data_IF_146894465902
#
_entry.id   IF_146894465902
#
_cell.length_a   1.000
_cell.length_b   1.000
_cell.length_c   1.000
_cell.angle_alpha   90.00
_cell.angle_beta   90.00
_cell.angle_gamma   90.00
#
_symmetry.space_group_name_H-M   'P 1'
#
loop_
_entity.id
_entity.type
_entity.pdbx_description
1 polymer ?
#
# COMPACT_ATOMS: atom_id res chain seq x y z
N UNK A 1 -11.98 -89.43 -30.93
CA UNK A 1 -11.78 -89.96 -29.35
C UNK A 1 -11.74 -89.02 -28.45
N UNK A 2 -12.57 -89.44 -27.49
CA UNK A 2 -12.56 -89.20 -25.93
C UNK A 2 -12.07 -87.89 -25.86
N UNK A 3 -11.44 -86.86 -25.23
CA UNK A 3 -11.01 -86.30 -24.01
C UNK A 3 -12.04 -85.13 -23.29
N UNK A 4 -12.75 -85.05 -22.25
CA UNK A 4 -13.12 -84.17 -21.31
C UNK A 4 -12.46 -83.17 -20.56
N UNK A 5 -12.51 -81.76 -20.56
CA UNK A 5 -12.30 -81.24 -19.43
C UNK A 5 -13.03 -80.26 -18.86
N UNK A 6 -13.10 -80.44 -17.62
CA UNK A 6 -13.14 -79.82 -16.36
C UNK A 6 -13.65 -78.09 -16.27
N UNK A 7 -14.84 -77.58 -15.87
CA UNK A 7 -15.27 -76.38 -15.40
C UNK A 7 -14.07 -75.92 -13.91
N UNK A 8 -13.57 -74.59 -14.26
CA UNK A 8 -12.76 -74.18 -13.02
C UNK A 8 -13.49 -72.49 -13.07
N UNK A 9 -13.65 -71.80 -12.18
CA UNK A 9 -14.52 -70.82 -11.58
C UNK A 9 -13.41 -69.94 -11.51
N UNK A 10 -14.38 -68.61 -12.24
CA UNK A 10 -13.78 -67.11 -12.18
C UNK A 10 -13.45 -66.85 -10.63
N UNK A 11 -12.13 -66.56 -10.18
CA UNK A 11 -11.81 -65.69 -9.03
C UNK A 11 -12.04 -64.14 -9.31
N UNK A 12 -13.13 -63.19 -8.55
CA UNK A 12 -13.03 -62.09 -8.66
C UNK A 12 -11.80 -61.11 -8.80
N UNK A 13 -11.44 -60.43 -9.85
CA UNK A 13 -10.47 -59.66 -9.63
C UNK A 13 -10.80 -58.10 -8.54
N UNK A 14 -9.74 -57.90 -7.68
CA UNK A 14 -10.36 -56.91 -6.69
C UNK A 14 -9.35 -55.68 -7.40
N UNK A 15 -9.99 -54.58 -7.77
CA UNK A 15 -9.47 -53.59 -8.54
C UNK A 15 -8.68 -52.67 -7.45
N UNK A 16 -7.66 -53.13 -7.42
CA UNK A 16 -6.71 -51.88 -7.00
C UNK A 16 -7.18 -50.70 -7.73
N UNK A 17 -8.00 -49.61 -6.53
CA UNK A 17 -7.93 -48.28 -6.51
C UNK A 17 -6.34 -47.67 -6.60
N UNK A 18 -5.54 -47.20 -7.37
CA UNK A 18 -4.91 -46.18 -7.26
C UNK A 18 -5.51 -44.72 -6.41
N UNK A 19 -4.47 -44.69 -5.23
CA UNK A 19 -5.11 -43.27 -4.94
C UNK A 19 -4.30 -42.46 -5.70
N UNK A 20 -4.91 -41.36 -6.56
CA UNK A 20 -4.74 -40.53 -7.14
C UNK A 20 -3.60 -39.45 -5.84
N UNK A 21 -2.29 -39.25 -6.70
CA UNK A 21 -1.63 -38.54 -5.81
C UNK A 21 -2.39 -37.03 -5.81
N UNK A 22 -2.44 -36.70 -4.09
CA UNK A 22 -2.70 -35.71 -4.52
C UNK A 22 -2.00 -34.60 -4.10
N UNK A 23 -2.44 -33.45 -4.96
CA UNK A 23 -1.58 -31.98 -5.18
C UNK A 23 -0.77 -31.75 -3.83
N UNK A 24 0.14 -31.67 -3.71
CA UNK A 24 0.60 -30.54 -2.90
C UNK A 24 0.55 -29.36 -2.69
N UNK A 25 -0.08 -28.61 -2.34
CA UNK A 25 -0.36 -27.38 -2.16
C UNK A 25 1.11 -26.44 -1.88
N UNK A 26 1.34 -25.63 -2.12
CA UNK A 26 2.77 -24.66 -1.58
C UNK A 26 2.57 -24.47 -0.15
N UNK A 27 1.75 -25.14 0.55
CA UNK A 27 1.89 -24.97 1.94
C UNK A 27 3.35 -25.05 2.37
N UNK A 28 4.23 -23.71 2.84
CA UNK A 28 5.41 -24.21 3.53
C UNK A 28 5.82 -26.08 3.67
N UNK A 29 7.34 -26.36 3.21
CA UNK A 29 7.70 -27.19 3.85
C UNK A 29 8.14 -27.08 5.16
N UNK A 30 7.58 -27.89 6.38
CA UNK A 30 7.69 -27.35 7.57
C UNK A 30 9.15 -27.95 7.75
N UNK A 31 9.72 -28.54 6.81
CA UNK A 31 11.20 -29.25 7.01
C UNK A 31 12.26 -29.71 5.52
N UNK A 32 11.71 -28.08 5.16
CA UNK A 32 12.60 -28.22 3.91
C UNK A 32 14.52 -28.58 4.29
N UNK A 33 15.12 -29.20 2.91
CA UNK A 33 16.65 -29.27 3.07
C UNK A 33 16.87 -28.03 3.31
N UNK A 34 18.01 -28.10 3.80
CA UNK A 34 19.25 -26.98 4.25
C UNK A 34 19.43 -26.14 2.96
N UNK A 35 19.10 -26.56 1.29
CA UNK A 35 19.51 -25.97 0.21
C UNK A 35 18.48 -25.95 -0.39
N UNK A 36 16.84 -25.93 -0.06
CA UNK A 36 15.81 -25.63 -0.94
C UNK A 36 16.55 -24.16 -1.18
N UNK A 37 16.02 -23.66 -2.61
CA UNK A 37 15.91 -22.71 -3.07
C UNK A 37 14.31 -21.97 -3.15
N UNK A 38 13.48 -22.10 -2.33
CA UNK A 38 12.42 -21.93 -1.78
C UNK A 38 12.40 -20.84 -0.75
N UNK A 39 11.69 -19.72 -1.42
CA UNK A 39 11.73 -18.58 -0.92
C UNK A 39 10.64 -18.38 0.69
N UNK A 40 9.80 -19.05 0.37
CA UNK A 40 8.52 -19.31 1.65
C UNK A 40 9.03 -21.16 2.04
N UNK A 41 9.16 -20.17 3.39
CA UNK A 41 9.66 -21.20 3.97
C UNK A 41 8.70 -21.77 5.09
N UNK A 42 7.75 -20.90 5.69
CA UNK A 42 6.51 -20.85 7.02
C UNK A 42 5.62 -20.41 6.47
N UNK A 43 4.56 -21.06 7.51
CA UNK A 43 3.21 -20.22 7.29
C UNK A 43 2.74 -20.06 8.51
N UNK A 44 1.16 -19.07 8.80
CA UNK A 44 0.84 -18.85 10.03
C UNK A 44 -0.45 -18.78 10.30
N UNK A 45 -1.14 -20.23 10.91
CA UNK A 45 -2.22 -20.24 11.09
C UNK A 45 -2.81 -18.48 11.87
N UNK A 46 -3.22 -18.04 11.41
CA UNK A 46 -3.96 -16.66 11.84
C UNK A 46 -4.98 -16.87 13.42
N UNK A 47 -5.51 -18.04 12.90
CA UNK A 47 -6.95 -18.31 13.75
C UNK A 47 -5.91 -18.75 15.01
N UNK A 48 -5.12 -19.74 14.74
CA UNK A 48 -4.89 -20.25 16.24
C UNK A 48 -3.67 -18.87 16.94
N UNK A 49 -3.19 -17.93 15.98
CA UNK A 49 -2.50 -16.80 16.75
C UNK A 49 -3.49 -15.73 17.00
N UNK A 50 -4.23 -15.86 17.00
CA UNK A 50 -5.40 -14.71 17.65
C UNK A 50 -6.08 -15.54 19.09
N UNK A 51 -6.17 -16.69 18.99
CA UNK A 51 -6.87 -17.29 20.22
C UNK A 51 -5.51 -17.91 20.98
N UNK A 52 -4.10 -17.31 20.38
CA UNK A 52 -3.38 -18.22 21.73
C UNK A 52 -2.84 -17.13 22.73
N UNK A 53 -3.33 -15.86 22.40
CA UNK A 53 -2.75 -14.80 23.33
C UNK A 53 -1.34 -14.68 23.21
N UNK A 54 -0.40 -14.80 22.61
CA UNK A 54 1.24 -14.82 22.29
C UNK A 54 0.94 -13.42 21.05
N UNK A 55 1.61 -12.26 21.41
CA UNK A 55 1.99 -10.95 21.36
C UNK A 55 2.34 -11.39 19.45
N UNK A 56 0.86 -11.00 18.59
CA UNK A 56 1.06 -10.99 16.85
C UNK A 56 2.07 -10.65 16.58
N UNK A 57 2.99 -9.13 16.61
CA UNK A 57 4.15 -8.52 16.25
C UNK A 57 5.20 -9.49 16.77
N UNK A 58 5.53 -9.89 17.67
CA UNK A 58 6.69 -10.56 18.14
C UNK A 58 6.68 -11.92 17.05
N UNK A 59 5.73 -12.71 16.98
CA UNK A 59 5.53 -13.96 16.02
C UNK A 59 5.73 -13.54 14.29
N UNK A 60 4.69 -12.46 13.96
CA UNK A 60 4.69 -12.28 12.92
C UNK A 60 5.79 -11.13 12.02
N UNK A 61 6.29 -10.28 12.28
CA UNK A 61 6.89 -8.69 12.17
C UNK A 61 8.67 -10.07 11.61
N UNK A 62 9.36 -10.75 12.22
CA UNK A 62 10.37 -11.29 11.70
C UNK A 62 9.86 -12.00 10.62
N UNK A 63 8.95 -13.09 10.26
CA UNK A 63 8.63 -13.63 9.16
C UNK A 63 7.94 -12.81 8.30
N UNK A 64 7.36 -11.68 8.42
CA UNK A 64 7.55 -10.23 7.53
C UNK A 64 8.80 -10.03 6.94
N UNK A 65 9.24 -9.91 7.40
CA UNK A 65 10.99 -9.67 6.94
C UNK A 65 11.48 -10.11 5.74
N UNK A 66 11.45 -11.05 6.40
CA UNK A 66 11.87 -12.31 5.54
C UNK A 66 11.46 -12.67 4.08
N UNK A 67 10.11 -12.36 4.44
CA UNK A 67 9.37 -12.68 3.28
C UNK A 67 9.56 -11.30 2.61
N UNK A 68 9.45 -10.03 3.26
CA UNK A 68 9.98 -9.20 1.77
C UNK A 68 11.24 -8.85 1.58
N UNK A 69 11.81 -9.72 2.04
CA UNK A 69 13.50 -9.67 1.33
C UNK A 69 13.59 -10.61 0.72
N UNK A 70 12.19 -12.18 0.75
CA UNK A 70 12.61 -12.55 0.00
C UNK A 70 12.52 -12.97 -1.62
N UNK A 71 13.52 -13.18 -1.92
CA UNK A 71 13.77 -13.66 -3.77
C UNK A 71 12.81 -14.97 -4.38
N UNK A 72 11.51 -14.52 -4.33
CA UNK A 72 10.51 -15.48 -4.86
C UNK A 72 11.23 -15.99 -5.98
N UNK A 73 11.32 -17.58 -6.08
CA UNK A 73 11.47 -18.32 -6.94
C UNK A 73 10.40 -19.16 -8.25
N UNK A 74 10.46 -19.76 -9.04
CA UNK A 74 9.09 -20.87 -9.61
C UNK A 74 9.09 -22.00 -8.89
N UNK A 75 9.94 -22.19 -7.77
CA UNK A 75 9.35 -23.41 -6.80
C UNK A 75 7.88 -22.30 -6.15
N UNK A 76 8.09 -21.56 -5.95
CA UNK A 76 7.07 -20.45 -5.15
C UNK A 76 5.53 -20.32 -5.67
N UNK A 77 6.08 -20.67 -7.15
CA UNK A 77 5.14 -20.10 -8.08
C UNK A 77 5.61 -18.48 -8.99
N UNK A 78 6.27 -17.89 -8.82
CA UNK A 78 6.98 -16.79 -9.70
C UNK A 78 6.14 -16.70 -10.75
N UNK A 79 5.81 -15.93 -11.25
CA UNK A 79 5.79 -15.45 -12.42
C UNK A 79 4.31 -15.45 -13.36
N UNK A 80 3.05 -15.61 -13.31
CA UNK A 80 1.90 -15.21 -13.75
C UNK A 80 1.84 -15.77 -14.74
N UNK A 81 1.75 -17.22 -15.55
CA UNK A 81 2.10 -17.36 -17.05
C UNK A 81 0.73 -17.10 -17.48
N UNK A 82 -0.40 -17.21 -16.87
CA UNK A 82 -1.47 -17.81 -17.80
C UNK A 82 -2.50 -16.27 -17.02
N UNK A 83 -2.42 -15.59 -15.87
CA UNK A 83 -2.91 -14.12 -15.61
C UNK A 83 -2.23 -13.10 -15.89
N UNK A 84 -3.22 -11.63 -15.44
CA UNK A 84 -2.33 -11.03 -16.20
C UNK A 84 -1.99 -9.91 -14.30
N UNK A 85 -1.41 -8.55 -14.68
CA UNK A 85 -1.01 -7.98 -13.58
C UNK A 85 -2.49 -7.40 -12.87
N UNK A 86 -3.70 -6.77 -13.34
CA UNK A 86 -4.73 -6.85 -12.66
C UNK A 86 -5.14 -6.98 -11.31
N UNK A 87 -5.83 -6.03 -11.00
CA UNK A 87 -5.81 -6.04 -9.50
C UNK A 87 -7.35 -7.14 -9.64
N UNK A 88 -8.20 -7.29 -10.81
CA UNK A 88 -9.47 -8.05 -10.64
C UNK A 88 -8.63 -9.69 -11.28
N UNK A 89 -8.62 -10.77 -10.71
CA UNK A 89 -8.05 -11.77 -11.38
C UNK A 89 -8.59 -11.91 -12.73
N UNK A 90 -7.58 -11.77 -13.96
CA UNK A 90 -8.10 -12.25 -15.26
C UNK A 90 -6.97 -12.65 -16.43
N UNK A 91 -7.54 -13.39 -16.71
CA UNK A 91 -6.53 -14.56 -17.71
C UNK A 91 -5.62 -13.88 -18.66
N UNK A 92 -4.87 -13.94 -19.07
CA UNK A 92 -3.76 -13.96 -20.40
C UNK A 92 -3.84 -13.93 -21.23
N UNK A 93 -4.48 -13.21 -22.28
CA UNK A 93 -4.77 -13.40 -23.95
C UNK A 93 -3.52 -14.31 -24.64
N UNK A 94 -2.83 -13.42 -24.04
CA UNK A 94 -1.04 -14.12 -24.83
C UNK A 94 -0.20 -14.42 -23.36
N UNK A 95 0.60 -15.53 -23.29
CA UNK A 95 1.59 -16.01 -22.61
C UNK A 95 2.66 -15.33 -23.24
N UNK A 96 3.32 -14.57 -21.86
CA UNK A 96 4.90 -14.05 -22.40
C UNK A 96 5.15 -15.14 -22.41
N UNK A 97 6.53 -15.24 -23.24
CA UNK A 97 7.51 -16.15 -23.52
C UNK A 97 8.70 -15.84 -22.42
N UNK A 98 8.92 -15.05 -21.65
CA UNK A 98 9.73 -14.69 -20.68
C UNK A 98 8.97 -14.34 -19.36
N UNK A 99 9.17 -15.06 -18.21
CA UNK A 99 8.72 -14.53 -17.37
C UNK A 99 9.71 -13.59 -16.18
N UNK A 100 10.54 -12.86 -16.43
CA UNK A 100 11.45 -11.94 -16.08
C UNK A 100 11.57 -11.01 -17.28
N UNK A 101 10.18 -10.45 -17.66
CA UNK A 101 10.02 -9.35 -18.89
C UNK A 101 9.03 -8.15 -17.91
N UNK A 102 10.00 -7.04 -17.50
CA UNK A 102 9.04 -5.86 -17.18
C UNK A 102 8.08 -5.57 -17.94
N UNK A 103 7.64 -6.11 -19.14
CA UNK A 103 6.54 -5.64 -19.95
C UNK A 103 5.42 -6.40 -19.17
N UNK A 104 5.03 -7.68 -19.67
CA UNK A 104 3.69 -7.91 -19.20
C UNK A 104 4.28 -9.24 -18.24
N UNK A 105 5.44 -9.77 -17.55
CA UNK A 105 5.85 -9.87 -16.23
C UNK A 105 6.26 -9.36 -15.09
N UNK A 106 7.17 -9.97 -14.23
CA UNK A 106 7.30 -9.41 -12.94
C UNK A 106 8.13 -8.32 -12.99
N UNK A 107 7.95 -7.54 -12.54
CA UNK A 107 9.38 -6.48 -12.37
C UNK A 107 10.46 -6.41 -11.36
N UNK A 108 10.32 -7.34 -10.70
CA UNK A 108 11.06 -7.74 -9.45
C UNK A 108 10.59 -9.20 -8.61
N UNK A 109 11.65 -9.69 -8.14
CA UNK A 109 11.29 -11.00 -7.11
C UNK A 109 11.25 -10.91 -5.97
N UNK A 110 11.58 -9.71 -5.47
CA UNK A 110 11.53 -9.50 -4.15
C UNK A 110 10.86 -7.87 -3.78
N UNK A 111 10.50 -7.59 -2.77
CA UNK A 111 10.08 -6.18 -2.26
C UNK A 111 11.23 -5.64 -2.23
N UNK A 112 12.06 -5.85 -1.50
CA UNK A 112 13.48 -5.25 -1.46
C UNK A 112 14.19 -4.93 -2.15
N UNK A 113 13.72 -5.75 -3.64
CA UNK A 113 14.71 -4.69 -4.66
C UNK A 113 14.62 -3.63 -5.19
N UNK A 114 13.51 -2.85 -4.64
CA UNK A 114 12.85 -1.77 -4.93
C UNK A 114 12.76 -0.80 -3.75
N UNK A 115 12.59 -1.51 -2.49
CA UNK A 115 12.25 -0.71 -1.29
C UNK A 115 13.30 -0.94 -0.24
N UNK A 116 14.53 -0.01 -0.73
CA UNK A 116 15.94 -0.61 -0.21
C UNK A 116 16.86 0.56 0.21
N UNK A 117 16.33 1.87 -0.39
CA UNK A 117 17.32 2.84 0.15
C UNK A 117 16.91 4.06 0.92
N UNK A 118 17.37 4.32 2.24
CA UNK A 118 18.80 3.69 2.89
C UNK A 118 18.66 2.34 3.36
N UNK A 119 17.84 2.11 3.99
CA UNK A 119 17.47 0.45 4.36
C UNK A 119 16.18 -0.08 3.63
N UNK A 120 16.42 -1.51 4.40
CA UNK A 120 15.29 -2.01 3.57
C UNK A 120 14.03 -1.90 3.99
N UNK A 121 12.67 -1.46 3.21
CA UNK A 121 11.67 -0.98 3.53
C UNK A 121 11.60 0.56 3.07
N UNK A 122 12.91 0.92 2.51
CA UNK A 122 13.08 2.38 1.97
C UNK A 122 12.28 2.68 0.35
N UNK A 123 12.99 3.55 0.43
CA UNK A 123 12.44 4.52 -1.22
C UNK A 123 13.75 3.26 -2.28
N UNK A 124 13.27 3.82 -3.56
CA UNK A 124 13.88 3.33 -4.29
C UNK A 124 14.85 4.39 -5.89
N UNK A 125 15.94 4.34 -6.25
CA UNK A 125 16.42 4.91 -7.07
C UNK A 125 15.79 4.69 -8.38
N UNK A 126 15.81 5.76 -9.64
CA UNK A 126 15.36 5.97 -10.42
C UNK A 126 15.21 4.55 -11.24
N UNK A 127 15.98 3.79 -11.21
CA UNK A 127 16.05 2.48 -12.18
C UNK A 127 15.20 1.38 -11.70
N UNK A 128 14.81 1.42 -10.13
CA UNK A 128 13.81 0.95 -9.57
C UNK A 128 12.38 1.18 -9.73
N UNK A 129 12.05 2.19 -10.23
CA UNK A 129 10.58 2.51 -10.36
C UNK A 129 9.88 1.33 -11.30
N UNK A 130 8.86 1.13 -10.98
CA UNK A 130 7.47 0.75 -11.48
C UNK A 130 6.85 0.85 -12.57
N UNK A 131 6.04 0.09 -13.07
CA UNK A 131 5.11 0.41 -14.65
C UNK A 131 3.77 0.54 -13.92
N UNK A 132 2.89 1.14 -13.50
CA UNK A 132 1.46 0.91 -13.21
C UNK A 132 0.17 1.04 -14.33
N UNK A 133 -0.39 -0.14 -14.15
CA UNK A 133 -1.05 -0.22 -15.78
C UNK A 133 -2.20 -0.39 -15.48
N UNK A 134 -2.95 0.37 -14.07
CA UNK A 134 -4.30 0.42 -13.26
C UNK A 134 -5.37 0.67 -14.09
N UNK A 135 -6.46 -0.34 -14.43
CA UNK A 135 -7.85 0.32 -15.88
C UNK A 135 -8.10 -0.69 -16.63
N UNK A 136 -7.10 -1.45 -17.34
CA UNK A 136 -7.61 -2.28 -18.32
C UNK A 136 -7.76 -3.81 -17.95
N UNK A 137 -9.01 -4.10 -18.21
CA UNK A 137 -9.69 -5.67 -18.35
C UNK A 137 -8.81 -6.50 -19.34
N UNK A 138 -7.71 -5.78 -19.91
CA UNK A 138 -6.62 -6.68 -20.48
C UNK A 138 -5.30 -6.25 -20.59
N UNK A 139 -4.68 -6.23 -19.55
CA UNK A 139 -3.40 -5.53 -19.61
C UNK A 139 -2.48 -6.79 -20.30
N UNK A 140 -2.85 -6.74 -21.33
CA UNK A 140 -1.82 -8.05 -22.13
C UNK A 140 -0.99 -6.95 -23.17
N UNK A 141 -0.54 -5.68 -22.75
CA UNK A 141 -0.04 -4.48 -23.42
C UNK A 141 1.56 -4.69 -22.43
N UNK A 142 2.77 -3.84 -23.65
CA UNK A 142 3.67 -3.34 -23.27
C UNK A 142 3.98 -2.20 -22.13
N UNK A 143 3.98 -2.88 -20.96
CA UNK A 143 3.82 -1.57 -20.02
C UNK A 143 4.97 -0.95 -19.75
N UNK A 144 6.06 -0.42 -20.60
CA UNK A 144 6.89 0.66 -21.17
C UNK A 144 6.54 1.25 -21.97
N UNK A 145 5.02 1.39 -22.59
CA UNK A 145 4.72 2.19 -23.22
C UNK A 145 3.21 3.51 -22.29
N UNK A 146 3.78 4.58 -22.53
CA UNK A 146 3.24 5.52 -21.65
C UNK A 146 1.58 5.44 -21.81
N UNK A 147 1.36 5.22 -23.07
CA UNK A 147 -0.20 4.65 -23.81
C UNK A 147 -0.96 4.01 -22.69
N UNK A 148 -0.18 3.24 -21.83
CA UNK A 148 -1.18 2.07 -21.18
C UNK A 148 -0.47 2.02 -19.82
N UNK A 149 0.92 2.93 -19.45
CA UNK A 149 1.06 2.40 -18.22
C UNK A 149 1.56 3.87 -17.58
N UNK A 150 1.23 4.22 -15.88
CA UNK A 150 2.58 5.29 -15.81
C UNK A 150 3.66 4.59 -14.89
N UNK A 151 5.43 5.04 -15.57
CA UNK A 151 6.26 5.23 -14.52
C UNK A 151 6.24 5.41 -13.14
N UNK A 152 6.64 5.08 -12.08
CA UNK A 152 6.48 5.46 -10.97
C UNK A 152 7.89 5.36 -9.88
N UNK A 153 8.11 6.38 -9.17
CA UNK A 153 9.33 5.96 -8.41
C UNK A 153 8.99 5.02 -7.40
N UNK A 154 9.33 4.49 -6.79
CA UNK A 154 9.27 3.24 -5.64
C UNK A 154 9.14 4.23 -4.45
N UNK A 155 8.18 4.38 -3.55
CA UNK A 155 8.36 5.13 -2.17
C UNK A 155 8.55 4.46 -0.85
N UNK A 156 9.03 5.07 -0.19
CA UNK A 156 9.34 4.49 1.49
C UNK A 156 8.58 4.14 1.89
N UNK A 157 8.10 3.00 2.64
CA UNK A 157 6.84 2.26 3.51
C UNK A 157 7.15 2.57 5.08
N UNK A 158 8.39 3.10 5.62
CA UNK A 158 8.77 3.58 6.75
C UNK A 158 7.44 4.11 7.50
N UNK A 159 6.90 3.41 8.68
CA UNK A 159 5.47 4.41 9.09
C UNK A 159 4.17 4.16 8.78
N UNK A 160 4.16 3.39 7.80
CA UNK A 160 3.01 2.63 7.14
C UNK A 160 1.49 2.28 8.17
N UNK A 161 1.94 1.87 9.47
CA UNK A 161 1.47 1.55 10.31
C UNK A 161 0.52 2.70 10.83
N UNK A 162 1.12 3.66 11.01
CA UNK A 162 0.55 4.98 11.71
C UNK A 162 0.24 5.32 10.49
N UNK A 163 0.36 5.83 9.21
CA UNK A 163 -0.18 6.07 8.32
C UNK A 163 -1.63 5.50 8.08
N UNK A 164 -1.93 4.14 7.90
CA UNK A 164 -3.12 3.75 7.71
C UNK A 164 -3.88 3.97 8.79
N UNK A 165 -3.96 3.71 10.35
CA UNK A 165 -4.07 4.26 11.35
C UNK A 165 -4.77 5.50 11.59
N UNK A 166 -4.40 6.62 11.10
CA UNK A 166 -4.50 7.56 10.83
C UNK A 166 -6.05 7.74 9.64
N UNK A 167 -5.56 7.43 8.73
CA UNK A 167 -6.92 6.67 7.52
C UNK A 167 -7.56 6.21 8.10
N UNK A 168 -7.80 5.61 9.06
CA UNK A 168 -8.86 4.68 9.68
C UNK A 168 -9.43 5.51 10.00
N UNK A 169 -9.32 6.02 11.40
CA UNK A 169 -9.72 6.99 12.49
C UNK A 169 -10.36 8.15 11.61
N UNK A 170 -10.23 8.65 10.24
CA UNK A 170 -10.03 9.70 9.68
C UNK A 170 -11.15 9.06 8.94
N UNK A 171 -11.28 8.06 8.51
CA UNK A 171 -12.02 7.35 7.76
C UNK A 171 -13.54 7.32 8.13
N UNK A 172 -13.45 6.79 9.58
CA UNK A 172 -14.87 6.58 10.26
C UNK A 172 -15.23 8.37 10.91
N UNK A 173 -14.70 8.83 10.66
CA UNK A 173 -15.27 10.35 11.17
C UNK A 173 -15.47 11.07 10.13
N UNK A 174 -15.29 10.81 8.93
CA UNK A 174 -15.87 11.76 8.08
C UNK A 174 -17.13 10.81 7.67
N UNK A 175 -17.24 9.17 7.60
CA UNK A 175 -18.77 8.73 7.33
C UNK A 175 -19.65 8.85 8.75
N UNK A 176 -19.08 9.31 9.80
CA UNK A 176 -20.25 9.36 11.13
C UNK A 176 -20.80 10.74 10.97
N UNK A 177 -19.67 11.64 10.35
CA UNK A 177 -20.38 13.31 9.59
C UNK A 177 -21.56 12.89 8.59
N UNK A 178 -21.00 12.17 8.05
CA UNK A 178 -22.61 11.95 6.65
C UNK A 178 -23.44 11.28 7.28
N UNK A 179 -23.33 10.23 8.29
CA UNK A 179 -24.51 9.85 9.03
C UNK A 179 -25.57 10.56 10.00
N UNK A 180 -24.78 11.75 10.70
CA UNK A 180 -25.83 13.16 11.46
C UNK A 180 -25.83 13.82 10.11
N UNK A 181 -25.58 14.43 9.06
CA UNK A 181 -26.23 14.94 8.32
C UNK A 181 -27.38 14.76 7.25
N UNK A 182 -27.31 13.40 7.37
CA UNK A 182 -28.51 12.58 6.87
C UNK A 182 -30.18 12.59 8.01
N UNK A 183 -29.12 11.81 9.13
CA UNK A 183 -30.00 11.97 10.34
C UNK A 183 -30.83 13.42 10.40
N UNK A 184 -30.15 14.75 10.48
CA UNK A 184 -30.69 15.84 10.12
C UNK A 184 -31.49 16.51 9.47
N UNK A 185 -31.08 16.23 8.23
CA UNK A 185 -32.22 16.23 6.40
C UNK A 185 -33.32 15.56 6.98
N UNK A 186 -33.57 13.86 7.21
CA UNK A 186 -34.85 13.27 7.70
C UNK A 186 -35.39 13.80 8.78
N UNK A 187 -34.78 14.40 9.47
CA UNK A 187 -35.60 15.00 10.95
C UNK A 187 -36.12 16.31 10.46
N UNK A 188 -35.53 16.98 9.92
CA UNK A 188 -36.08 18.11 9.56
C UNK A 188 -37.06 18.40 8.31
N UNK A 189 -37.21 17.15 7.25
CA UNK A 189 -37.89 17.19 6.28
C UNK A 189 -37.16 18.41 4.82
N UNK A 190 -35.82 18.67 5.39
CA UNK A 190 -35.42 19.70 4.06
C UNK A 190 -33.75 18.92 4.64
N UNK A 191 -32.89 19.76 3.33
CA UNK A 191 -31.96 19.34 2.59
C UNK A 191 -31.02 20.37 4.10
N UNK A 192 -30.00 19.35 4.01
CA UNK A 192 -29.04 19.85 5.58
C UNK A 192 -27.83 19.31 4.71
N UNK A 193 -26.64 20.74 4.71
CA UNK A 193 -25.48 20.61 4.07
C UNK A 193 -24.55 20.33 5.66
N UNK A 194 -23.28 19.69 5.36
CA UNK A 194 -22.62 19.80 6.38
C UNK A 194 -20.85 20.26 5.28
N UNK A 195 -20.17 20.44 6.65
CA UNK A 195 -18.54 20.91 6.00
C UNK A 195 -17.90 19.59 6.53
N UNK A 196 -17.09 18.79 5.65
CA UNK A 196 -16.21 17.46 6.34
C UNK A 196 -15.18 17.86 6.45
N UNK A 197 -14.75 18.13 8.32
CA UNK A 197 -13.47 17.77 8.48
C UNK A 197 -13.08 16.94 9.45
N UNK A 198 -11.66 16.63 9.51
CA UNK A 198 -11.43 15.61 10.39
C UNK A 198 -9.95 15.93 10.71
N UNK A 199 -9.36 16.03 12.31
CA UNK A 199 -8.02 16.10 12.43
C UNK A 199 -7.21 17.60 11.80
N UNK A 200 -8.29 18.17 12.15
CA UNK A 200 -8.11 19.74 11.15
C UNK A 200 -7.91 19.82 9.39
N UNK A 201 -7.68 18.54 9.21
CA UNK A 201 -8.44 18.75 7.75
C UNK A 201 -9.29 18.36 7.10
N UNK A 202 -9.76 19.59 5.79
CA UNK A 202 -10.87 20.05 4.84
C UNK A 202 -11.12 18.84 3.99
N UNK A 203 -12.34 17.99 3.73
CA UNK A 203 -12.46 17.20 2.47
C UNK A 203 -13.86 17.86 2.06
N UNK A 204 -14.17 19.42 2.04
CA UNK A 204 -15.13 19.95 1.48
C UNK A 204 -16.35 20.00 1.93
N UNK A 205 -17.93 19.42 0.82
CA UNK A 205 -18.76 19.73 1.83
C UNK A 205 -19.62 18.42 1.23
N UNK A 206 -20.44 18.14 1.90
CA UNK A 206 -21.67 16.70 1.80
C UNK A 206 -22.94 17.31 1.60
N UNK A 207 -24.15 17.38 0.81
CA UNK A 207 -25.62 18.14 1.26
C UNK A 207 -26.38 16.41 0.89
N UNK A 208 -26.91 16.53 2.21
CA UNK A 208 -28.12 15.25 2.36
C UNK A 208 -29.55 15.74 2.09
N UNK A 209 -30.25 15.13 1.35
CA UNK A 209 -31.40 15.50 1.23
C UNK A 209 -32.36 14.53 2.24
N UNK A 210 -33.78 14.75 3.01
CA UNK A 210 -34.63 13.83 3.04
C UNK A 210 -35.52 12.47 3.21
N UNK A 211 -35.01 12.57 1.54
CA UNK A 211 -35.05 11.22 0.91
C UNK A 211 -34.05 10.03 1.14
N UNK A 212 -32.65 10.18 1.55
CA UNK A 212 -31.84 9.59 1.92
C UNK A 212 -30.48 9.61 0.66
N UNK A 213 -30.98 10.85 -0.19
CA UNK A 213 -30.14 10.88 -1.11
C UNK A 213 -29.01 11.78 -0.95
N UNK A 214 -27.92 12.12 -1.59
CA UNK A 214 -26.58 12.64 -1.46
C UNK A 214 -26.19 13.50 -2.74
N UNK A 215 -25.90 14.81 -2.24
CA UNK A 215 -25.13 15.89 -3.49
C UNK A 215 -23.68 15.71 -2.73
N UNK A 216 -22.52 15.04 -3.50
CA UNK A 216 -21.11 14.62 -3.30
C UNK A 216 -20.40 15.61 -3.96
N UNK A 217 -20.74 16.52 -4.93
CA UNK A 217 -20.39 17.47 -5.85
C UNK A 217 -19.24 18.39 -4.54
N UNK A 218 -20.01 18.38 -3.93
CA UNK A 218 -18.39 19.44 -2.83
C UNK A 218 -17.59 18.65 -2.53
N UNK A 219 -17.86 17.38 -2.01
CA UNK A 219 -16.06 16.88 -2.01
C UNK A 219 -15.23 17.18 -2.63
N UNK A 220 -14.12 16.91 -1.90
CA UNK A 220 -12.45 17.54 -2.16
C UNK A 220 -11.84 16.72 -1.74
N UNK A 221 -10.61 16.52 -2.74
CA UNK A 221 -9.62 15.67 -2.66
C UNK A 221 -9.76 14.19 -1.66
N UNK A 222 -11.21 13.47 -2.07
CA UNK A 222 -11.69 12.09 -1.16
C UNK A 222 -12.65 11.83 -2.44
N UNK A 223 -12.69 10.30 -2.11
CA UNK A 223 -13.69 9.24 -3.13
C UNK A 223 -15.38 9.74 -2.36
N UNK A 224 -15.96 9.51 -3.03
CA UNK A 224 -17.76 9.84 -2.91
C UNK A 224 -18.05 8.27 -0.90
N UNK A 225 -17.20 7.55 -1.36
CA UNK A 225 -17.55 6.69 -0.57
C UNK A 225 -17.05 6.61 0.94
N UNK A 226 -16.15 8.16 0.87
CA UNK A 226 -15.26 8.89 2.06
C UNK A 226 -14.29 7.88 2.88
N UNK A 227 -13.78 6.93 2.10
CA UNK A 227 -12.43 6.21 3.07
C UNK A 227 -11.42 7.02 2.24
N UNK A 228 -10.14 7.04 3.14
CA UNK A 228 -9.17 7.75 3.37
C UNK A 228 -8.22 6.57 2.58
N UNK A 229 -7.41 6.80 1.45
CA UNK A 229 -6.79 5.87 0.68
C UNK A 229 -5.21 6.25 1.03
N UNK A 230 -4.53 5.97 1.76
CA UNK A 230 -3.06 6.49 1.82
C UNK A 230 -1.96 6.03 1.29
N UNK A 231 -2.34 4.45 0.48
CA UNK A 231 -1.38 3.95 -0.33
C UNK A 231 -1.12 4.01 -1.94
N UNK A 232 0.01 4.04 -2.20
CA UNK A 232 0.57 4.64 -3.58
C UNK A 232 0.60 6.17 -3.76
N UNK A 233 1.14 6.70 -5.02
CA UNK A 233 0.84 8.10 -5.23
C UNK A 233 -0.41 8.75 -5.38
N UNK A 234 -0.92 8.08 -6.46
CA UNK A 234 -2.48 8.72 -6.35
C UNK A 234 -3.87 8.35 -4.91
N UNK A 235 -3.19 7.76 -4.16
CA UNK A 235 -4.48 7.32 -3.18
C UNK A 235 -4.96 5.92 -3.10
N UNK A 236 -5.04 5.58 -3.66
CA UNK A 236 -5.86 4.48 -4.18
C UNK A 236 -6.03 2.65 -3.72
N UNK A 237 -5.42 2.61 -2.59
CA UNK A 237 -5.28 1.57 -1.69
C UNK A 237 -5.72 1.90 0.06
N UNK A 238 -7.01 1.47 0.33
CA UNK A 238 -7.08 1.84 1.60
C UNK A 238 -6.37 1.32 2.99
N UNK A 239 -5.83 0.22 2.59
CA UNK A 239 -4.55 -0.44 3.76
C UNK A 239 -3.69 -1.58 3.03
N UNK A 240 -2.60 -1.54 4.09
CA UNK A 240 -1.56 -2.52 3.58
C UNK A 240 -1.94 -3.36 3.06
N UNK A 241 -2.96 -4.45 3.62
CA UNK A 241 -3.15 -5.50 3.24
C UNK A 241 -3.23 -5.47 1.68
N UNK A 242 -4.16 -4.70 1.29
CA UNK A 242 -4.74 -4.14 -0.04
C UNK A 242 -3.69 -3.85 -1.03
N UNK A 243 -2.66 -3.47 -0.37
CA UNK A 243 -1.60 -2.56 -1.35
C UNK A 243 -0.45 -3.98 -1.25
N UNK A 244 -0.44 -4.90 -0.19
CA UNK A 244 0.55 -5.71 -0.32
C UNK A 244 -0.26 -7.13 -1.59
N UNK A 245 -1.30 -7.14 -1.34
CA UNK A 245 -2.21 -8.07 -2.35
C UNK A 245 -1.58 -7.94 -3.45
N UNK A 246 -2.06 -6.58 -3.87
CA UNK A 246 -1.86 -6.20 -5.06
C UNK A 246 -0.28 -6.30 -5.49
N UNK A 247 0.31 -5.66 -4.79
CA UNK A 247 2.18 -5.62 -5.24
C UNK A 247 2.60 -7.27 -5.53
N UNK A 248 2.35 -8.13 -4.89
CA UNK A 248 2.55 -9.31 -5.03
C UNK A 248 2.14 -9.68 -6.07
N UNK A 249 0.46 -9.51 -6.98
CA UNK A 249 0.88 -10.03 -7.94
C UNK A 249 1.47 -9.10 -8.97
N UNK A 250 0.80 -7.70 -9.44
CA UNK A 250 1.83 -6.68 -10.14
C UNK A 250 3.01 -6.98 -10.48
N UNK A 251 3.69 -6.77 -9.20
CA UNK A 251 5.35 -6.53 -9.29
C UNK A 251 6.18 -8.01 -9.32
N UNK A 252 5.57 -9.06 -8.38
CA UNK A 252 6.65 -10.02 -8.13
C UNK A 252 5.82 -11.14 -8.66
N UNK A 253 5.03 -11.19 -9.30
CA UNK A 253 4.64 -12.42 -10.35
C UNK A 253 3.47 -13.90 -9.38
N UNK A 254 3.08 -13.07 -8.27
CA UNK A 254 2.41 -14.26 -6.91
C UNK A 254 1.12 -13.83 -7.08
N UNK A 255 0.82 -14.80 -6.86
CA UNK A 255 -0.94 -14.95 -6.07
C UNK A 255 -1.43 -15.04 -4.45
N UNK A 256 -1.86 -14.28 -4.14
CA UNK A 256 -2.10 -14.36 -2.77
C UNK A 256 -4.01 -14.83 -2.95
N UNK A 257 -3.80 -16.03 -2.39
CA UNK A 257 -5.03 -17.05 -2.22
C UNK A 257 -6.49 -16.44 -1.90
N UNK A 258 -6.57 -14.88 -1.13
CA UNK A 258 -7.65 -14.13 -0.51
C UNK A 258 -7.95 -13.61 -1.71
N UNK A 259 -7.70 -13.88 -2.75
CA UNK A 259 -8.16 -12.67 -4.30
C UNK A 259 -7.91 -13.78 -5.32
N UNK A 260 -7.11 -14.91 -5.26
CA UNK A 260 -6.83 -15.95 -6.39
C UNK A 260 -7.45 -17.24 -6.40
N UNK A 261 -7.17 -17.71 -5.06
CA UNK A 261 -8.28 -18.96 -5.09
C UNK A 261 -9.49 -19.57 -5.04
N UNK A 262 -9.53 -20.62 -5.15
CA UNK A 262 -11.00 -21.21 -5.95
C UNK A 262 -12.53 -20.11 -5.62
N UNK A 263 -12.41 -20.04 -4.30
CA UNK A 263 -13.45 -18.60 -3.53
C UNK A 263 -13.81 -17.72 -4.58
N UNK A 264 -13.15 -17.01 -5.26
CA UNK A 264 -13.26 -15.88 -6.49
C UNK A 264 -13.18 -16.40 -7.61
N UNK A 265 -12.13 -17.40 -7.94
CA UNK A 265 -11.35 -17.68 -9.25
C UNK A 265 -12.25 -19.16 -9.94
N UNK A 266 -13.09 -20.31 -8.71
CA UNK A 266 -12.68 -21.45 -9.06
C UNK A 266 -11.52 -22.49 -9.49
N UNK A 267 -10.70 -21.80 -9.30
CA UNK A 267 -9.30 -22.30 -9.03
C UNK A 267 -8.77 -21.89 -7.63
N UNK A 268 -7.44 -23.12 -7.19
CA UNK A 268 -6.35 -22.75 -6.57
C UNK A 268 -5.21 -22.38 -7.09
N UNK A 269 -5.20 -22.73 -8.89
CA UNK A 269 -4.03 -22.26 -9.68
C UNK A 269 -4.69 -21.43 -10.26
N UNK A 270 -4.40 -20.24 -10.57
CA UNK A 270 -5.63 -19.00 -11.21
C UNK A 270 -4.23 -18.45 -12.27
N UNK A 271 -2.85 -18.97 -12.01
CA UNK A 271 -2.26 -18.53 -13.46
C UNK A 271 -1.64 -19.95 -14.30
N UNK A 272 -1.92 -21.13 -13.78
CA UNK A 272 -1.64 -22.08 -14.90
C UNK A 272 -0.09 -22.65 -14.48
N UNK A 273 0.46 -22.41 -13.52
CA UNK A 273 2.19 -22.56 -13.43
C UNK A 273 2.16 -24.10 -13.21
N UNK A 274 1.15 -24.33 -12.10
CA UNK A 274 1.35 -25.97 -11.20
C UNK A 274 1.66 -25.23 -9.74
N UNK A 275 1.40 -24.57 -9.54
CA UNK A 275 1.66 -24.22 -8.03
C UNK A 275 -0.09 -23.36 -7.40
N UNK A 276 -0.72 -24.31 -6.80
CA UNK A 276 -1.75 -24.10 -5.56
C UNK A 276 -1.57 -23.30 -4.78
N UNK A 277 -2.24 -22.17 -4.13
CA UNK A 277 -2.37 -21.84 -2.88
C UNK A 277 -1.06 -20.38 -2.43
N UNK A 278 -0.23 -19.96 -3.66
CA UNK A 278 1.27 -19.49 -3.39
C UNK A 278 1.43 -18.96 -2.14
N UNK A 279 0.21 -17.93 -2.08
CA UNK A 279 0.66 -17.14 -0.68
C UNK A 279 -0.45 -16.78 -0.25
N UNK A 280 -0.76 -17.43 1.09
CA UNK A 280 -1.35 -17.30 2.40
C UNK A 280 -2.05 -16.23 2.90
N UNK A 281 -3.03 -16.24 3.82
CA UNK A 281 -3.47 -15.36 4.48
C UNK A 281 -2.73 -14.89 5.63
N UNK A 282 -1.96 -15.95 5.91
CA UNK A 282 -0.86 -16.01 6.66
C UNK A 282 0.30 -15.40 6.39
N UNK A 283 0.73 -15.93 5.39
CA UNK A 283 2.03 -14.67 5.05
C UNK A 283 1.97 -13.58 4.76
N UNK A 284 0.15 -12.63 3.78
CA UNK A 284 0.47 -11.85 3.66
C UNK A 284 0.00 -11.13 5.43
N UNK A 285 -0.39 -12.04 6.18
CA UNK A 285 -0.29 -11.23 7.67
C UNK A 285 0.82 -11.10 8.28
N UNK A 286 1.76 -11.59 7.75
CA UNK A 286 3.25 -11.53 8.06
C UNK A 286 3.70 -10.35 7.46
N UNK A 287 3.72 -10.35 6.19
CA UNK A 287 4.10 -8.94 5.28
C UNK A 287 3.69 -7.20 5.99
N UNK A 288 1.89 -7.43 6.15
CA UNK A 288 1.14 -6.45 6.89
C UNK A 288 1.84 -6.29 8.19
N UNK A 289 1.80 -7.35 8.86
CA UNK A 289 3.14 -6.87 10.26
C UNK A 289 4.13 -6.21 10.43
N UNK A 290 4.96 -6.59 9.27
CA UNK A 290 6.55 -6.03 8.79
C UNK A 290 6.35 -4.64 8.59
N UNK A 291 5.95 -4.17 7.59
CA UNK A 291 5.21 -3.18 7.24
C UNK A 291 4.67 -1.93 8.36
N UNK A 292 3.84 -2.55 8.99
CA UNK A 292 3.04 -1.55 10.16
C UNK A 292 4.14 -1.83 10.94
N UNK A 293 4.67 -2.34 11.41
CA UNK A 293 5.44 -2.11 12.71
C UNK A 293 7.37 -1.52 11.96
N UNK A 294 7.55 -1.07 10.76
CA UNK A 294 8.24 -0.03 10.26
C UNK A 294 8.51 1.35 11.09
N UNK A 295 9.74 1.37 11.86
CA UNK A 295 9.69 2.71 12.41
C UNK A 295 9.55 4.05 11.86
N UNK A 296 8.92 4.93 12.03
CA UNK A 296 8.70 5.93 11.43
C UNK A 296 9.65 7.24 11.03
N UNK A 297 9.73 7.49 10.09
CA UNK A 297 10.76 8.61 9.80
C UNK A 297 11.27 9.27 10.95
N UNK A 298 12.54 10.20 11.15
CA UNK A 298 12.76 11.06 11.93
C UNK A 298 13.87 12.20 11.87
N UNK A 299 14.42 13.07 12.60
CA UNK A 299 14.74 13.89 12.36
C UNK A 299 16.14 13.75 12.69
N UNK A 300 17.33 13.97 12.18
CA UNK A 300 18.96 14.14 12.22
C UNK A 300 18.93 14.79 13.74
N UNK A 301 19.68 13.96 14.80
CA UNK A 301 19.98 14.20 16.01
C UNK A 301 21.44 15.05 15.91
N UNK A 302 22.33 14.36 15.30
CA UNK A 302 23.75 14.58 15.52
C UNK A 302 24.18 15.80 13.97
N UNK A 303 23.51 17.12 14.02
CA UNK A 303 23.76 18.06 12.79
C UNK A 303 24.72 18.96 13.56
N UNK A 304 25.72 20.04 12.62
CA UNK A 304 25.98 21.04 13.55
C UNK A 304 25.34 21.99 13.69
N UNK A 305 25.75 22.71 14.58
CA UNK A 305 24.76 24.11 15.01
C UNK A 305 24.31 24.66 13.54
N UNK A 306 25.02 25.28 12.92
CA UNK A 306 24.72 25.79 11.70
C UNK A 306 23.52 24.96 11.11
N UNK A 307 23.74 23.81 10.64
CA UNK A 307 22.66 23.29 10.22
C UNK A 307 21.28 23.19 10.85
N UNK A 308 21.76 22.83 12.66
CA UNK A 308 20.07 23.00 13.18
C UNK A 308 19.69 24.68 13.11
N UNK A 309 20.40 25.27 13.02
CA UNK A 309 19.81 26.81 13.50
C UNK A 309 19.11 26.77 11.67
N UNK A 310 20.08 26.36 10.70
CA UNK A 310 19.12 26.41 9.50
C UNK A 310 17.86 26.01 9.25
N UNK A 311 17.77 24.04 9.91
CA UNK A 311 16.55 23.24 10.01
C UNK A 311 15.65 24.36 10.53
N UNK A 312 15.58 24.78 11.94
CA UNK A 312 14.77 25.79 12.14
C UNK A 312 14.40 26.56 11.77
N UNK A 313 15.03 27.87 11.32
CA UNK A 313 14.23 28.85 10.52
C UNK A 313 13.70 28.64 9.42
N UNK A 314 14.39 27.28 8.41
CA UNK A 314 13.79 26.82 7.79
C UNK A 314 12.46 26.22 7.76
N UNK A 315 12.24 25.27 8.54
CA UNK A 315 10.48 24.94 8.59
C UNK A 315 9.78 25.92 9.39
N UNK A 316 10.53 27.21 9.91
CA UNK A 316 9.47 28.25 10.65
C UNK A 316 9.15 29.11 8.87
N UNK A 317 9.94 29.07 7.94
CA UNK A 317 10.01 30.08 6.81
C UNK A 317 8.52 28.84 5.77
N UNK A 318 8.53 27.15 5.86
CA UNK A 318 8.17 26.17 5.28
C UNK A 318 6.62 26.68 6.00
N UNK A 319 6.46 26.69 7.14
CA UNK A 319 4.94 27.15 7.40
C UNK A 319 4.82 28.60 6.92
N UNK A 320 5.58 29.88 7.34
CA UNK A 320 4.87 30.73 7.05
C UNK A 320 4.60 31.00 5.62
N UNK A 321 5.50 30.22 4.43
CA UNK A 321 5.33 30.64 2.56
C UNK A 321 3.98 29.69 2.49
N UNK A 322 3.30 28.84 3.36
CA UNK A 322 2.34 28.72 3.01
C UNK A 322 2.27 26.61 2.56
N UNK A 323 3.78 25.89 2.76
CA UNK A 323 3.85 24.68 2.08
C UNK A 323 2.86 23.75 3.64
N UNK A 324 3.02 23.94 4.04
CA UNK A 324 1.90 23.22 5.86
C UNK A 324 0.67 23.07 5.21
N UNK A 325 0.09 23.86 4.45
CA UNK A 325 -1.34 23.90 4.34
C UNK A 325 -1.62 22.65 3.66
N UNK A 326 -0.54 21.73 3.05
CA UNK A 326 -1.31 20.01 2.37
C UNK A 326 -0.29 19.75 3.07
N UNK A 327 1.51 20.03 3.21
CA UNK A 327 2.12 18.97 4.48
C UNK A 327 2.12 19.68 6.11
N UNK A 328 1.02 19.12 6.37
CA UNK A 328 0.60 19.42 7.68
C UNK A 328 1.74 18.89 8.59
N UNK A 329 2.38 19.28 9.62
CA UNK A 329 3.40 18.74 10.01
C UNK A 329 3.38 17.82 10.73
N UNK A 330 2.07 17.24 11.64
CA UNK A 330 1.68 16.07 12.91
C UNK A 330 0.07 16.51 12.79
N UNK A 331 -0.05 14.57 12.65
CA UNK A 331 -1.60 14.42 12.94
C UNK A 331 -1.86 13.56 14.25
N UNK A 332 -2.93 14.10 15.02
CA UNK A 332 -2.91 13.16 16.04
C UNK A 332 -3.99 11.61 15.99
N UNK A 333 -3.23 11.00 17.04
CA UNK A 333 -3.66 9.66 16.21
C UNK A 333 -4.11 8.87 17.95
N UNK A 334 -5.78 8.35 17.71
CA UNK A 334 -5.59 7.89 19.11
C UNK A 334 -5.82 6.42 19.71
N UNK A 335 -5.78 5.79 18.50
CA UNK A 335 -5.61 4.17 18.77
C UNK A 335 -4.48 4.03 18.02
N UNK A 336 -3.27 3.27 19.03
CA UNK A 336 -2.53 2.32 18.16
C UNK A 336 -2.57 0.62 18.49
N UNK A 337 -3.70 0.30 18.20
CA UNK A 337 -4.10 -1.10 18.02
C UNK A 337 -4.38 -1.23 16.64
N UNK A 338 -3.19 -1.34 16.18
CA UNK A 338 -3.43 -1.97 14.54
C UNK A 338 -4.21 -3.36 14.03
N UNK A 339 -5.49 -3.75 13.39
CA UNK A 339 -5.88 -4.61 13.72
C UNK A 339 -5.41 -5.46 11.78
N UNK A 340 -5.28 -6.72 11.74
CA UNK A 340 -5.61 -7.35 10.30
C UNK A 340 -6.20 -8.54 10.71
N UNK A 341 -7.27 -8.48 9.38
CA UNK A 341 -7.60 -7.75 8.45
C UNK A 341 -8.08 -6.73 9.26
N UNK A 342 -8.00 -5.33 8.32
CA UNK A 342 -8.73 -4.33 8.87
C UNK A 342 -9.95 -4.29 8.83
N UNK A 343 -10.28 -2.79 9.33
CA UNK A 343 -12.21 -2.54 9.42
C UNK A 343 -12.82 -1.98 7.87
N UNK A 344 -11.90 -1.75 6.96
CA UNK A 344 -11.88 -1.20 6.16
C UNK A 344 -11.84 -1.89 4.62
N UNK A 345 -11.27 -3.38 4.73
CA UNK A 345 -10.47 -4.11 3.74
C UNK A 345 -11.87 -4.66 2.91
N UNK A 346 -11.47 -4.48 1.83
CA UNK A 346 -13.06 -5.25 0.64
C UNK A 346 -12.78 -6.47 0.03
N UNK A 347 -13.56 -6.17 -0.96
CA UNK A 347 -14.05 -8.01 -1.59
C UNK A 347 -12.34 -8.13 -2.30
N UNK A 348 -11.79 -9.36 -2.52
CA UNK A 348 -10.37 -9.44 -2.98
C UNK A 348 -9.54 -9.18 -1.98
N UNK A 349 -10.13 -8.94 -1.03
CA UNK A 349 -9.07 -8.92 0.33
C UNK A 349 -9.63 -10.01 1.57
N UNK A 350 -8.96 -10.60 2.40
CA UNK A 350 -9.25 -11.06 4.08
C UNK A 350 -9.80 -9.73 4.72
N UNK A 351 -11.58 -10.40 4.86
CA UNK A 351 -12.08 -8.82 5.62
C UNK A 351 -12.18 -9.75 7.06
N UNK A 352 -12.72 -9.01 7.87
CA UNK A 352 -12.94 -8.95 9.51
C UNK A 352 -14.05 -10.02 9.60
N UNK A 353 -15.09 -9.84 8.48
CA UNK A 353 -16.34 -10.93 8.48
C UNK A 353 -15.59 -12.32 7.93
N UNK A 354 -14.42 -12.47 7.32
CA UNK A 354 -14.19 -13.67 7.29
C UNK A 354 -13.38 -14.48 8.05
N UNK A 355 -12.67 -13.71 9.05
CA UNK A 355 -12.19 -14.34 10.35
C UNK A 355 -13.09 -14.20 11.55
N UNK A 356 -13.05 -15.57 12.56
CA UNK A 356 -13.24 -15.31 13.93
C UNK A 356 -13.10 -14.12 14.86
N UNK A 357 -11.55 -13.57 14.72
CA UNK A 357 -11.19 -12.29 15.68
C UNK A 357 -9.93 -12.33 14.71
N UNK A 358 -9.89 -10.50 14.34
CA UNK A 358 -8.71 -10.46 13.61
C UNK A 358 -7.61 -10.19 14.84
N UNK A 359 -6.14 -10.37 14.09
CA UNK A 359 -5.45 -9.81 15.27
C UNK A 359 -5.32 -8.61 15.28
N UNK A 360 -4.60 -8.68 16.49
CA UNK A 360 -4.63 -7.36 16.73
C UNK A 360 -3.02 -6.77 17.61
N UNK A 361 -2.50 -5.84 16.40
CA UNK A 361 -0.65 -5.52 16.86
C UNK A 361 -0.99 -4.45 17.41
N UNK A 362 -0.80 -4.41 18.96
CA UNK A 362 -0.52 -3.12 19.54
C UNK A 362 0.91 -2.29 19.52
N UNK A 363 0.82 -1.44 18.46
CA UNK A 363 1.94 -0.27 18.51
C UNK A 363 2.64 0.08 19.39
N UNK A 364 1.72 0.56 20.15
CA UNK A 364 2.03 1.42 21.59
C UNK A 364 3.12 -0.18 22.38
N UNK A 365 3.40 -0.91 22.21
CA UNK A 365 5.01 -2.08 22.50
C UNK A 365 5.79 -1.68 21.88
N UNK A 366 5.85 -1.30 20.70
CA UNK A 366 6.95 -0.53 20.34
C UNK A 366 7.99 0.53 20.75
N UNK A 367 9.33 0.60 20.99
CA UNK A 367 9.78 1.59 21.88
C UNK A 367 10.13 2.90 20.85
N UNK A 368 9.90 3.22 19.47
CA UNK A 368 10.09 4.09 18.75
C UNK A 368 8.65 5.22 18.26
N UNK A 369 7.57 4.23 18.98
CA UNK A 369 6.40 4.51 18.79
C UNK A 369 5.99 5.55 20.36
N UNK A 370 6.83 4.60 21.50
CA UNK A 370 6.72 5.15 22.88
C UNK A 370 7.85 6.74 22.67
N UNK A 371 8.27 6.81 22.38
CA UNK A 371 9.31 7.80 21.70
C UNK A 371 8.42 8.93 21.32
N UNK A 372 7.65 9.27 20.27
CA UNK A 372 6.97 10.03 19.81
C UNK A 372 5.82 11.03 20.47
N UNK A 373 5.93 12.23 20.00
CA UNK A 373 5.50 13.17 21.07
C UNK A 373 3.81 12.89 21.48
N UNK A 374 3.53 13.65 22.17
CA UNK A 374 2.06 13.13 21.98
C UNK A 374 1.33 15.05 22.76
N UNK A 375 0.31 14.96 22.42
CA UNK A 375 -0.56 16.12 22.99
C UNK A 375 -1.08 15.98 24.56
N UNK A 376 -1.53 17.09 24.81
CA UNK A 376 -2.30 17.00 25.99
C UNK A 376 -3.70 16.08 26.26
N UNK A 377 -4.27 15.72 25.80
CA UNK A 377 -5.06 14.37 25.38
C UNK A 377 -4.28 13.15 25.21
N UNK A 378 -3.01 12.89 25.35
CA UNK A 378 -1.78 11.76 25.63
C UNK A 378 -2.62 10.88 24.03
N UNK A 379 -2.84 11.68 23.05
CA UNK A 379 -2.70 11.30 21.44
C UNK A 379 -1.33 11.41 20.75
N UNK A 380 -1.07 10.11 20.36
CA UNK A 380 0.25 10.25 19.51
C UNK A 380 0.12 11.53 18.52
N UNK A 381 1.09 12.23 18.41
CA UNK A 381 1.67 13.14 17.44
C UNK A 381 2.82 12.31 16.43
N UNK A 382 1.80 12.08 15.25
CA UNK A 382 2.38 11.57 13.85
C UNK A 382 2.69 12.31 13.15
N UNK A 383 4.55 12.32 12.71
CA UNK A 383 4.74 13.49 12.17
C UNK A 383 5.40 13.55 10.82
N UNK A 384 4.13 13.13 10.09
CA UNK A 384 3.97 12.65 9.00
C UNK A 384 4.29 13.89 7.64
N UNK A 385 4.14 15.19 8.10
CA UNK A 385 4.22 16.47 6.66
C UNK A 385 3.46 16.09 5.98
N UNK A 386 1.97 15.67 5.80
CA UNK A 386 1.21 15.97 4.91
C UNK A 386 -0.43 15.24 5.64
N UNK A 387 -1.40 15.54 4.81
CA UNK A 387 -2.63 15.81 5.09
C UNK A 387 -3.77 14.60 4.72
N UNK A 388 -3.19 13.34 4.43
CA UNK A 388 -3.76 12.31 3.57
C UNK A 388 -4.71 12.50 2.76
N UNK A 389 -4.80 13.64 2.21
CA UNK A 389 -5.80 13.91 1.08
C UNK A 389 -4.97 14.12 -0.66
N UNK A 390 -5.92 13.73 -1.68
CA UNK A 390 -5.29 14.42 -2.96
C UNK A 390 -5.51 15.62 -3.32
N UNK A 391 -4.63 16.03 -4.15
CA UNK A 391 -4.83 17.33 -4.50
C UNK A 391 -4.00 17.54 -5.98
N UNK A 392 -4.85 18.56 -6.61
CA UNK A 392 -4.37 18.86 -8.40
C UNK A 392 -3.11 19.94 -7.86
N UNK A 393 -2.01 18.97 -8.32
CA UNK A 393 -0.48 19.69 -7.95
C UNK A 393 0.03 19.88 -9.54
N UNK A 394 -0.76 20.15 -10.72
CA UNK A 394 -0.30 20.74 -12.17
C UNK A 394 -1.60 21.70 -12.31
N UNK A 395 -1.06 22.52 -13.73
CA UNK A 395 -1.63 23.46 -14.12
C UNK A 395 -0.92 23.63 -15.60
N UNK A 396 -1.78 24.94 -16.06
CA UNK A 396 -1.00 25.02 -17.50
C UNK A 396 -0.20 26.03 -17.32
N UNK A 397 0.66 26.15 -16.20
CA UNK A 397 1.69 26.94 -15.92
C UNK A 397 2.75 26.17 -15.68
N UNK A 398 2.73 25.26 -15.02
CA UNK A 398 3.50 24.30 -14.08
C UNK A 398 3.28 22.62 -14.82
N UNK A 399 3.12 22.54 -15.47
CA UNK A 399 2.74 20.48 -15.69
C UNK A 399 3.90 19.38 -15.36
N UNK A 400 5.12 19.76 -14.71
CA UNK A 400 5.67 19.20 -14.66
C UNK A 400 5.52 17.62 -13.47
N UNK A 401 4.67 18.11 -12.69
CA UNK A 401 3.71 16.76 -12.00
C UNK A 401 2.17 16.36 -12.88
N UNK A 402 2.12 16.82 -14.25
CA UNK A 402 0.88 16.49 -15.07
C UNK A 402 1.10 15.44 -16.19
N UNK A 403 2.53 15.03 -16.02
CA UNK A 403 3.04 14.13 -16.85
C UNK A 403 2.79 12.51 -17.41
N UNK A 404 1.84 12.35 -16.15
CA UNK A 404 1.03 11.07 -16.58
C UNK A 404 0.30 11.29 -18.15
N UNK A 405 0.32 10.15 -18.97
CA UNK A 405 -1.33 9.77 -19.86
C UNK A 405 -2.15 9.00 -19.28
N UNK A 406 -2.52 8.42 -18.50
CA UNK A 406 -3.33 7.61 -17.61
C UNK A 406 -4.32 8.29 -16.28
N UNK A 407 -5.06 7.84 -16.01
CA UNK A 407 -5.90 8.72 -14.84
C UNK A 407 -5.68 7.20 -14.38
N UNK A 408 -5.25 7.02 -12.97
CA UNK A 408 -4.83 5.83 -12.31
C UNK A 408 -6.94 5.08 -11.70
N UNK A 409 -7.63 4.14 -11.93
CA UNK A 409 -8.93 4.67 -11.19
C UNK A 409 -9.51 5.49 -11.82
N UNK A 410 -10.63 6.23 -10.94
CA UNK A 410 -10.75 7.24 -10.99
C UNK A 410 -10.15 8.73 -10.78
N UNK A 411 -8.78 8.86 -10.35
CA UNK A 411 -7.86 9.99 -10.36
C UNK A 411 -7.66 10.65 -11.39
N UNK A 412 -7.41 12.04 -11.49
CA UNK A 412 -6.94 12.32 -12.08
C UNK A 412 -5.30 12.64 -12.44
N UNK A 413 -5.07 12.61 -13.73
CA UNK A 413 -3.75 13.13 -14.53
C UNK A 413 -2.64 13.63 -13.27
N UNK A 414 -3.58 14.37 -12.83
CA UNK A 414 -2.79 15.93 -12.01
C UNK A 414 -3.47 15.61 -11.09
N UNK A 415 -3.85 14.79 -10.49
CA UNK A 415 -3.75 14.65 -9.36
C UNK A 415 -3.50 14.10 -8.13
N UNK A 416 -2.65 13.99 -7.16
CA UNK A 416 -2.14 13.20 -6.18
C UNK A 416 -2.04 13.16 -4.60
N UNK A 417 -1.98 12.20 -3.96
CA UNK A 417 -1.63 12.56 -2.41
C UNK A 417 -0.61 13.71 -2.21
N UNK A 418 -1.02 14.15 -0.90
CA UNK A 418 0.29 15.02 -0.75
C UNK A 418 1.47 13.65 0.09
N UNK A 419 2.97 14.21 -0.63
CA UNK A 419 3.70 13.01 -0.35
C UNK A 419 3.90 13.80 1.04
N UNK A 420 3.98 12.22 2.02
CA UNK A 420 4.69 12.47 3.51
C UNK A 420 6.34 12.66 3.63
N UNK A 421 6.48 13.79 4.05
CA UNK A 421 8.08 14.62 3.61
C UNK A 421 8.77 14.09 4.76
N UNK A 422 8.45 13.38 5.92
CA UNK A 422 8.97 13.22 7.30
C UNK A 422 10.17 12.34 7.34
N UNK A 423 10.46 11.38 5.68
CA UNK A 423 12.16 11.33 5.69
C UNK A 423 12.59 11.38 3.98
N UNK A 424 11.85 12.17 3.53
CA UNK A 424 12.40 13.22 2.70
C UNK A 424 13.70 13.41 2.26
N UNK A 425 14.39 13.43 3.40
CA UNK A 425 16.03 13.61 3.27
C UNK A 425 16.35 12.48 3.02
N UNK A 426 16.27 11.86 2.78
CA UNK A 426 16.65 9.86 2.50
C UNK A 426 16.18 9.20 1.26
N UNK A 427 15.31 10.11 0.65
CA UNK A 427 14.43 9.12 -0.43
C UNK A 427 14.55 10.24 -2.09
N UNK A 428 15.76 10.52 -2.06
CA UNK A 428 16.49 10.99 -3.27
C UNK A 428 15.98 9.93 -4.36
N UNK A 429 15.44 10.15 -6.03
CA UNK A 429 15.08 11.18 -6.37
C UNK A 429 13.46 11.52 -6.23
N UNK A 430 13.32 12.62 -6.24
CA UNK A 430 12.35 12.97 -6.28
C UNK A 430 11.11 13.26 -7.32
N UNK A 431 9.47 13.81 -6.83
CA UNK A 431 8.45 13.73 -7.80
C UNK A 431 8.05 12.20 -8.26
N UNK A 432 6.63 11.96 -8.58
CA UNK A 432 5.95 10.87 -8.44
C UNK A 432 6.42 9.44 -9.37
N UNK A 433 7.54 10.76 -10.43
CA UNK A 433 7.99 9.61 -11.15
C UNK A 433 9.50 9.38 -10.87
N UNK A 434 10.18 10.33 -10.28
CA UNK A 434 11.75 10.15 -9.23
C UNK A 434 12.83 11.05 -10.35
N UNK A 435 11.89 11.55 -11.49
CA UNK A 435 13.06 12.05 -12.25
C UNK A 435 13.70 13.73 -11.81
N UNK A 436 13.34 13.90 -10.72
CA UNK A 436 13.70 15.22 -10.24
C UNK A 436 14.41 15.06 -8.91
N UNK A 437 15.74 15.48 -9.38
CA UNK A 437 17.34 15.53 -8.50
C UNK A 437 17.41 16.39 -6.97
N UNK A 438 16.57 17.33 -7.35
CA UNK A 438 16.99 18.39 -6.54
C UNK A 438 16.04 18.51 -5.04
N UNK A 439 15.83 19.07 -3.63
CA UNK A 439 14.28 19.40 -3.39
C UNK A 439 14.01 20.87 -3.67
N UNK A 440 15.27 21.65 -4.54
CA UNK A 440 14.90 22.77 -4.71
C UNK A 440 13.86 22.82 -6.48
N UNK A 441 14.15 21.40 -6.88
CA UNK A 441 13.40 21.56 -8.47
C UNK A 441 12.01 20.63 -8.26
N UNK A 442 12.01 20.09 -7.35
CA UNK A 442 10.41 19.40 -7.01
C UNK A 442 9.65 20.60 -6.06
N UNK A 443 10.13 21.15 -5.36
CA UNK A 443 9.71 22.69 -5.15
C UNK A 443 8.77 23.01 -5.92
N UNK A 444 9.55 23.65 -7.09
CA UNK A 444 9.56 24.40 -8.28
C UNK A 444 8.37 23.53 -9.06
N UNK A 445 8.50 22.23 -8.99
CA UNK A 445 7.34 21.42 -10.04
C UNK A 445 5.95 21.56 -9.57
N UNK A 446 6.04 22.58 -8.71
CA UNK A 446 4.36 21.94 -7.97
C UNK A 446 3.40 23.16 -8.83
N UNK A 447 2.58 22.77 -9.40
CA UNK A 447 1.51 23.70 -10.11
C UNK A 447 -0.27 23.46 -9.03
N UNK A 448 -0.76 23.94 -9.82
CA UNK A 448 -2.26 23.75 -9.30
C UNK A 448 -2.34 24.33 -7.79
N UNK A 449 -2.85 23.41 -7.17
CA UNK A 449 -3.47 24.13 -5.90
C UNK A 449 -2.34 24.75 -4.64
N UNK A 450 -0.96 24.28 -4.99
CA UNK A 450 0.18 24.75 -4.29
C UNK A 450 1.09 25.42 -5.15
N UNK A 451 0.18 26.33 -6.24
CA UNK A 451 0.70 27.30 -6.91
C UNK A 451 1.44 28.48 -6.25
N UNK A 452 0.59 28.77 -4.93
CA UNK A 452 0.99 30.00 -4.27
C UNK A 452 2.08 29.87 -3.53
N UNK A 453 2.00 29.14 -3.18
CA UNK A 453 3.14 28.45 -2.18
C UNK A 453 4.11 28.48 -2.93
N UNK A 454 4.49 27.69 -4.02
CA UNK A 454 5.89 27.75 -4.85
C UNK A 454 6.02 29.04 -4.86
N UNK A 455 5.51 29.91 -5.83
CA UNK A 455 5.34 31.77 -5.82
C UNK A 455 6.47 32.21 -4.92
N UNK A 456 5.51 31.66 -3.78
CA UNK A 456 6.34 32.34 -2.42
C UNK A 456 7.73 31.44 -1.95
N UNK A 457 7.82 30.54 -2.31
CA UNK A 457 9.23 30.26 -2.62
C UNK A 457 9.74 30.73 -3.32
N UNK A 458 9.65 30.69 -4.65
CA UNK A 458 10.81 31.68 -5.49
C UNK A 458 10.80 32.86 -5.38
N UNK A 459 10.08 33.41 -5.13
CA UNK A 459 10.29 34.75 -4.13
C UNK A 459 11.23 35.14 -3.25
N UNK A 460 11.45 33.98 -2.23
CA UNK A 460 12.27 33.86 -1.23
C UNK A 460 13.73 34.18 -1.75
N UNK A 461 14.49 35.16 -0.75
CA UNK A 461 16.24 34.92 -1.03
C UNK A 461 17.00 33.47 -1.00
N UNK A 462 18.00 33.79 -1.95
CA UNK A 462 18.74 32.36 -1.68
C UNK A 462 18.82 31.55 -0.25
N UNK A 463 18.97 32.30 0.42
CA UNK A 463 19.86 31.68 2.35
C UNK A 463 18.54 31.54 2.72
N UNK A 464 17.02 32.06 2.67
CA UNK A 464 15.79 31.91 3.11
C UNK A 464 15.44 30.24 1.65
N UNK A 465 15.90 30.27 0.99
CA UNK A 465 15.61 29.31 0.35
C UNK A 465 16.21 27.33 0.55
N UNK A 466 17.47 28.31 0.51
CA UNK A 466 18.44 27.09 1.49
C UNK A 466 17.95 26.48 2.57
N UNK A 467 17.44 27.69 3.82
CA UNK A 467 17.43 27.13 4.78
C UNK A 467 16.27 25.68 4.83
N UNK A 468 14.92 26.58 3.54
CA UNK A 468 14.27 25.24 3.51
C UNK A 468 15.06 23.79 3.15
N UNK A 469 15.56 24.18 2.70
CA UNK A 469 16.11 22.95 1.94
C UNK A 469 16.99 22.40 3.05
N UNK A 470 17.47 22.87 3.92
CA UNK A 470 18.33 22.62 5.40
C UNK A 470 17.69 21.40 5.75
N UNK A 471 15.76 22.11 6.36
CA UNK A 471 14.85 21.78 6.84
C UNK A 471 14.85 20.05 6.27
N UNK A 472 14.89 20.15 4.89
CA UNK A 472 13.96 19.13 4.42
C UNK A 472 15.20 18.06 4.54
N UNK A 473 16.24 18.39 4.23
CA UNK A 473 17.41 17.48 4.29
C UNK A 473 17.66 17.14 5.67
N UNK A 474 17.08 17.20 7.16
CA UNK A 474 16.99 17.08 7.91
C UNK A 474 16.28 15.82 8.78
N UNK A 475 15.05 16.06 8.31
CA UNK A 475 13.98 14.79 8.13
C UNK A 475 14.63 13.57 7.41
N UNK A 476 14.69 12.42 7.88
CA UNK A 476 15.54 11.41 7.59
C UNK A 476 14.96 9.61 8.18
N UNK A 477 15.03 8.63 7.02
CA UNK A 477 15.13 7.26 7.39
C UNK A 477 16.63 7.19 8.00
N UNK A 478 15.85 6.81 9.27
CA UNK A 478 17.75 6.06 10.13
C UNK A 478 17.80 5.18 9.87
N UNK A 479 19.49 5.09 9.87
CA UNK A 479 20.07 3.56 9.04
C UNK A 479 20.04 2.68 10.37
#
# INVERSE_FOLDING_TARGET
MIRVFTTAVIPFALATVLPICVTSGVSADPDPQPWSERAIREDVDIAALAASGQDPIAVLQPLGERLFSAKFTTLDGAGRPDATSAIVPTKARRRSPLPFQRLAGMDANACASCHNEPVVGGAGAFTANVFVSEGFESADFDTIDPQFSNERNTNAVQGSGLIELLAREMTQDLRRQRQAVLAKARESGDAAKALLKTKGISFGSLTAYPDGTLDVSGLDGIDDDLTLRPFSQKGVFASLRQFTVNAMNDHHGMQARERFGAVWTGTDDFDGDGHADELTPGQISALVAWQATLPAPTRKTDLPDVWQAAAQKGETLFGAIGCSSCHVPELPLESLIFQDPGPFDTAGTLRQSDVAAPLELDLATLDWVKALPRDNQGRVLVPLFGDLKRHKIADAANDTFGNELLAQRFVARDVFMTAELWGIGSTAPYGHRGDLTTLDEVILAHGGEATASRKAYSALEDPERQAIIAFLRSLEIAE
#
